data_IF_892980486130
#
_entry.id   IF_892980486130
#
_cell.length_a   1.000
_cell.length_b   1.000
_cell.length_c   1.000
_cell.angle_alpha   90.00
_cell.angle_beta   90.00
_cell.angle_gamma   90.00
#
_symmetry.space_group_name_H-M   'P 1'
#
loop_
_entity.id
_entity.type
_entity.pdbx_description
1 polymer ?
#
# COMPACT_ATOMS: atom_id res chain seq x y z
N UNK A 1 10.04 7.71 -22.52
CA UNK A 1 9.34 7.96 -21.57
C UNK A 1 8.67 6.88 -21.11
N UNK A 2 9.01 6.30 -20.75
CA UNK A 2 8.11 5.55 -20.14
C UNK A 2 7.54 5.62 -19.69
N UNK A 3 6.63 6.05 -19.87
CA UNK A 3 6.14 5.89 -19.72
C UNK A 3 5.03 5.29 -19.43
N UNK A 4 4.90 5.31 -19.23
CA UNK A 4 3.75 3.88 -19.34
C UNK A 4 4.08 3.40 -18.06
N UNK A 5 4.25 3.47 -17.10
CA UNK A 5 4.61 3.52 -15.36
C UNK A 5 3.81 3.93 -14.98
N UNK A 6 2.63 3.42 -14.68
CA UNK A 6 1.52 4.11 -14.14
C UNK A 6 1.73 4.35 -12.72
N UNK A 7 2.49 3.44 -12.32
CA UNK A 7 2.35 4.04 -10.84
C UNK A 7 4.17 5.17 -10.84
N UNK A 8 4.69 5.59 -11.92
CA UNK A 8 5.88 5.88 -12.13
C UNK A 8 4.83 7.56 -12.36
N UNK A 9 3.47 7.85 -12.81
CA UNK A 9 2.95 8.63 -13.55
C UNK A 9 1.91 9.08 -12.10
N UNK A 10 2.04 8.80 -11.23
CA UNK A 10 1.77 9.10 -9.71
C UNK A 10 2.91 9.72 -9.52
N UNK A 11 3.91 10.01 -9.70
CA UNK A 11 4.93 10.85 -9.30
C UNK A 11 5.41 9.61 -7.59
N UNK A 12 5.32 8.72 -8.31
CA UNK A 12 5.46 7.62 -6.59
C UNK A 12 7.06 6.69 -7.30
N UNK A 13 7.75 6.71 -6.65
CA UNK A 13 9.36 6.11 -6.78
C UNK A 13 9.16 4.85 -6.58
N UNK A 14 9.49 3.60 -7.16
CA UNK A 14 9.55 2.35 -6.59
C UNK A 14 10.88 1.91 -6.99
N UNK A 15 11.24 1.24 -5.49
CA UNK A 15 12.50 0.49 -5.59
C UNK A 15 12.66 -0.43 -4.41
N UNK A 16 13.91 -0.91 -4.81
CA UNK A 16 14.20 -2.46 -3.37
C UNK A 16 15.36 -1.64 -2.55
N UNK A 17 14.80 -2.09 -1.24
CA UNK A 17 15.60 -1.60 0.00
C UNK A 17 15.38 -2.79 1.36
N UNK A 18 16.53 -3.29 1.55
CA UNK A 18 16.39 -4.08 2.72
C UNK A 18 15.55 -5.43 2.67
N UNK A 19 15.24 -5.62 1.35
CA UNK A 19 14.12 -6.99 1.57
C UNK A 19 12.80 -7.10 0.85
N UNK A 20 13.04 -5.04 0.96
CA UNK A 20 11.19 -5.13 0.66
C UNK A 20 11.27 -4.18 -0.45
N UNK A 21 9.75 -4.08 -1.56
CA UNK A 21 9.77 -2.78 -2.40
C UNK A 21 9.17 -2.30 -1.84
N UNK A 22 9.66 -0.99 -1.95
CA UNK A 22 9.27 0.62 -1.67
C UNK A 22 8.75 1.27 -2.42
N UNK A 23 7.57 1.83 -2.24
CA UNK A 23 7.23 2.77 -3.11
C UNK A 23 6.81 4.23 -1.69
N UNK A 24 7.51 4.95 -2.44
CA UNK A 24 8.18 6.05 -1.86
C UNK A 24 6.86 7.76 -3.01
N UNK A 25 6.55 7.61 -2.11
CA UNK A 25 6.23 9.49 -2.74
C UNK A 25 6.38 10.78 -1.38
N UNK A 26 7.12 11.76 -2.57
CA UNK A 26 8.07 12.65 -1.47
C UNK A 26 9.27 12.06 -0.86
N UNK A 27 8.96 12.15 0.58
CA UNK A 27 10.12 11.38 1.47
C UNK A 27 9.52 10.61 2.47
N UNK A 28 8.04 10.16 1.63
CA UNK A 28 7.89 8.81 2.79
C UNK A 28 7.67 7.94 2.27
N UNK A 29 8.19 6.80 2.76
CA UNK A 29 7.61 5.47 1.93
C UNK A 29 6.11 4.86 2.38
N UNK A 30 5.31 5.36 1.53
CA UNK A 30 4.23 5.15 1.72
C UNK A 30 3.74 3.50 1.93
N UNK A 31 4.18 2.39 1.04
CA UNK A 31 3.83 1.23 1.08
C UNK A 31 5.43 0.48 0.63
N UNK A 32 5.43 -0.22 1.65
CA UNK A 32 6.23 -1.36 1.62
C UNK A 32 5.93 -2.33 1.86
N UNK A 33 6.71 -3.68 1.14
CA UNK A 33 6.24 -5.13 1.07
C UNK A 33 6.84 -5.84 0.49
N UNK A 34 6.71 -7.30 1.26
CA UNK A 34 7.89 -8.53 1.01
C UNK A 34 6.92 -9.53 0.57
N UNK A 35 6.69 -10.79 0.25
CA UNK A 35 6.15 -11.93 0.65
C UNK A 35 5.67 -12.03 1.74
N UNK A 36 5.89 -11.84 2.71
CA UNK A 36 5.42 -11.86 4.37
C UNK A 36 4.14 -10.74 4.58
N UNK A 37 4.58 -9.26 4.62
CA UNK A 37 3.86 -8.44 4.85
C UNK A 37 3.64 -7.12 3.70
N UNK A 38 2.76 -6.32 4.36
CA UNK A 38 2.49 -4.85 3.89
C UNK A 38 2.86 -4.02 5.12
N UNK A 39 3.33 -3.02 4.70
CA UNK A 39 3.61 -1.88 5.84
C UNK A 39 2.98 -0.68 5.19
N UNK A 40 2.19 0.19 5.84
CA UNK A 40 1.71 1.28 5.42
C UNK A 40 1.95 2.17 6.17
N UNK A 41 2.40 3.17 5.63
CA UNK A 41 2.67 5.17 6.14
C UNK A 41 1.82 6.26 5.60
N UNK A 42 1.68 6.64 6.04
CA UNK A 42 1.28 8.19 5.56
C UNK A 42 2.40 9.70 6.15
N UNK A 43 3.55 8.97 6.81
CA UNK A 43 3.89 10.38 6.90
C UNK A 43 3.26 11.46 8.09
N UNK A 44 1.79 11.32 8.11
CA UNK A 44 1.34 12.45 8.78
C UNK A 44 0.70 13.06 7.76
N UNK A 45 0.49 12.63 6.45
CA UNK A 45 -0.08 13.32 5.00
C UNK A 45 -0.83 12.46 4.60
N UNK A 46 -2.05 12.83 5.61
CA UNK A 46 -3.45 11.73 5.54
C UNK A 46 -4.16 12.64 4.18
N UNK A 47 -3.86 12.67 3.08
CA UNK A 47 -4.48 13.16 2.18
C UNK A 47 -4.85 12.92 0.98
N UNK A 48 -5.88 13.54 0.03
CA UNK A 48 -6.37 12.74 -1.08
C UNK A 48 -5.35 11.75 -1.79
N UNK A 49 -4.60 12.33 -2.14
CA UNK A 49 -3.42 12.48 -3.17
C UNK A 49 -2.38 10.77 -2.49
N UNK A 50 -2.15 11.20 -1.38
CA UNK A 50 -1.11 9.90 0.05
C UNK A 50 -2.21 8.72 -0.60
N UNK A 51 -3.62 8.32 -0.60
CA UNK A 51 -4.71 7.75 -0.51
C UNK A 51 -4.47 7.27 -1.35
N UNK A 52 -4.46 8.17 -2.75
CA UNK A 52 -4.75 7.54 -4.05
C UNK A 52 -3.70 6.15 -4.81
N UNK A 53 -2.28 7.58 -3.91
CA UNK A 53 -1.21 6.46 -4.45
C UNK A 53 -0.52 5.26 -3.83
N UNK A 54 -1.13 5.28 -2.23
CA UNK A 54 -1.39 3.99 -2.09
C UNK A 54 -2.75 3.00 -2.62
N UNK A 55 -3.56 3.21 -3.09
CA UNK A 55 -4.60 2.37 -3.85
C UNK A 55 -3.99 1.92 -5.11
N UNK A 56 -2.98 3.07 -5.64
CA UNK A 56 -2.61 2.57 -7.03
C UNK A 56 -1.24 1.54 -6.99
N UNK A 57 -0.46 1.65 -6.04
CA UNK A 57 0.58 0.89 -5.46
C UNK A 57 -0.01 -0.42 -5.29
N UNK A 58 -1.41 -0.96 -4.48
CA UNK A 58 -1.55 -1.88 -4.58
C UNK A 58 -2.21 -2.75 -5.58
N UNK A 59 -3.13 -1.55 -6.33
CA UNK A 59 -3.12 -2.20 -7.50
C UNK A 59 -2.46 -2.92 -8.28
N UNK A 60 -1.29 -2.14 -8.78
CA UNK A 60 -0.41 -1.94 -9.56
C UNK A 60 0.68 -3.54 -8.97
N UNK A 61 0.56 -4.50 -7.72
CA UNK A 61 1.28 -4.83 -7.16
C UNK A 61 0.25 -5.98 -6.96
N UNK A 62 -0.60 -6.31 -6.97
CA UNK A 62 -1.79 -7.14 -6.76
C UNK A 62 -1.84 -6.96 -4.92
N UNK A 63 -1.94 -6.09 -4.32
CA UNK A 63 -1.59 -6.60 -2.56
C UNK A 63 -2.99 -6.88 -2.16
N UNK A 64 -3.62 -6.14 -2.72
CA UNK A 64 -5.31 -6.59 -2.04
C UNK A 64 -5.83 -5.80 -1.05
N UNK A 65 -4.99 -4.52 -0.72
CA UNK A 65 -5.58 -3.82 0.39
C UNK A 65 -6.36 -2.51 -0.75
N UNK A 66 -7.41 -1.82 0.24
CA UNK A 66 -7.56 -0.32 -0.48
C UNK A 66 -7.68 0.41 0.58
N UNK A 67 -7.51 1.21 0.55
CA UNK A 67 -7.21 2.58 1.35
C UNK A 67 -8.85 3.94 1.06
N UNK A 68 -9.40 3.77 2.20
CA UNK A 68 -10.61 4.37 2.55
C UNK A 68 -10.62 5.70 3.56
N UNK A 69 -11.79 6.26 3.26
CA UNK A 69 -12.26 7.47 3.80
C UNK A 69 -13.76 7.75 4.72
N UNK A 70 -13.76 7.42 5.68
CA UNK A 70 -15.44 7.93 6.10
C UNK A 70 -15.04 8.88 6.97
N UNK A 71 -16.21 9.66 6.91
CA UNK A 71 -16.31 10.82 7.68
C UNK A 71 -14.77 11.42 8.45
N UNK A 72 -13.88 11.62 8.00
CA UNK A 72 -12.60 12.11 7.96
C UNK A 72 -11.56 10.85 8.74
N UNK A 73 -11.80 9.26 8.96
CA UNK A 73 -10.84 8.66 9.46
C UNK A 73 -10.69 8.00 7.97
N UNK A 74 -9.27 7.56 8.56
CA UNK A 74 -8.92 6.26 7.17
C UNK A 74 -9.61 4.75 7.85
N UNK A 75 -9.56 3.58 6.69
CA UNK A 75 -9.55 2.38 7.40
C UNK A 75 -8.68 2.14 5.79
N UNK A 76 -8.42 0.83 6.34
CA UNK A 76 -7.76 -0.01 5.12
C UNK A 76 -8.64 -1.30 5.40
N UNK A 77 -9.15 -1.76 4.26
CA UNK A 77 -9.85 -2.69 3.68
C UNK A 77 -8.70 -3.86 3.46
N UNK A 78 -8.53 -4.87 3.44
CA UNK A 78 -7.32 -6.02 3.34
C UNK A 78 -8.46 -7.15 2.52
N UNK A 79 -7.85 -7.68 1.72
CA UNK A 79 -8.45 -9.46 1.25
C UNK A 79 -7.49 -10.12 0.86
N UNK A 80 -7.05 -10.77 2.15
CA UNK A 80 -6.12 -11.74 1.93
C UNK A 80 -6.88 -13.22 1.93
N UNK A 81 -6.49 -13.85 0.95
CA UNK A 81 -7.65 -15.33 1.32
C UNK A 81 -8.44 -15.32 0.87
N UNK A 82 -9.48 -14.47 0.08
CA UNK A 82 -10.79 -14.09 -0.64
C UNK A 82 -11.52 -13.58 1.27
N UNK A 83 -10.86 -13.11 2.00
CA UNK A 83 -11.82 -12.88 3.11
C UNK A 83 -11.14 -11.39 3.16
N UNK A 84 -12.29 -10.76 3.81
CA UNK A 84 -12.02 -9.03 3.66
C UNK A 84 -12.11 -8.59 5.20
N UNK A 85 -10.69 -7.64 5.74
CA UNK A 85 -10.97 -7.29 7.08
C UNK A 85 -11.17 -5.42 7.04
N UNK A 86 -11.40 -5.13 8.11
CA UNK A 86 -11.87 -4.04 7.89
C UNK A 86 -10.56 -3.47 8.95
N UNK A 87 -9.60 -2.59 8.55
CA UNK A 87 -8.87 -1.85 10.18
C UNK A 87 -9.26 -0.67 10.04
N UNK A 88 -8.82 0.24 11.30
CA UNK A 88 -8.10 1.85 11.35
C UNK A 88 -7.11 1.51 10.58
N UNK A 89 -7.03 3.00 9.91
CA UNK A 89 -5.70 2.68 9.53
C UNK A 89 -4.71 3.91 10.77
N UNK A 90 -2.97 2.94 10.74
CA UNK A 90 -2.81 3.59 12.21
C UNK A 90 -0.59 3.39 10.61
N UNK A 91 -0.53 5.06 11.22
CA UNK A 91 1.05 4.79 10.49
C UNK A 91 1.70 3.40 11.18
N UNK A 92 2.88 2.89 9.50
CA UNK A 92 3.47 2.07 10.46
C UNK A 92 2.71 1.00 10.49
N UNK A 93 1.31 0.65 10.08
CA UNK A 93 0.45 -0.41 10.32
C UNK A 93 0.91 -1.94 9.52
N UNK A 94 0.92 -2.92 9.94
CA UNK A 94 1.16 -4.08 9.02
C UNK A 94 0.10 -5.23 8.40
N UNK A 95 0.10 -5.15 7.61
CA UNK A 95 -1.28 -5.97 6.70
C UNK A 95 0.15 -7.33 6.92
N UNK A 96 -0.28 -8.67 7.39
CA UNK A 96 0.21 -9.72 7.26
C UNK A 96 -0.64 -10.41 5.70
N UNK A 97 0.43 -10.85 5.14
CA UNK A 97 0.04 -11.61 3.86
C UNK A 97 0.19 -13.14 3.86
N UNK A 98 -0.59 -14.15 3.80
CA UNK A 98 -0.91 -15.07 3.87
C UNK A 98 -0.87 -15.63 2.52
N UNK A 99 0.49 -16.66 2.56
CA UNK A 99 1.06 -17.61 1.67
C UNK A 99 -0.32 -18.40 1.73
N UNK A 100 -1.14 -18.26 0.44
CA UNK A 100 -2.21 -20.16 0.58
C UNK A 100 -1.48 -21.00 0.28
N UNK A 101 -1.29 -21.76 1.27
CA UNK A 101 -0.80 -22.78 1.09
C UNK A 101 -1.38 -24.09 0.51
N UNK A 102 -0.90 -24.79 -0.40
CA UNK A 102 -2.25 -25.97 -1.52
C UNK A 102 -1.39 -26.77 -0.85
N UNK A 103 -0.42 -27.24 0.31
CA UNK A 103 0.33 -28.56 0.09
C UNK A 103 -0.27 -29.00 -0.02
#
# INVERSE_FOLDING_TARGET
>A
MDRNNKVGELKTAIYQSDGYTVAQSHDTQIVRFNADEIILNSGGWQTKTTKSRMNKVSDAFQLGFRVSQRQGEWFVDYFANEIGDTYSFKDGMILERQEVNYA
#
